data_IF_418065045530
#
_entry.id   IF_418065045530
#
_cell.length_a   1.000
_cell.length_b   1.000
_cell.length_c   1.000
_cell.angle_alpha   90.00
_cell.angle_beta   90.00
_cell.angle_gamma   90.00
#
_symmetry.space_group_name_H-M   'P 1'
#
loop_
_entity.id
_entity.type
_entity.pdbx_description
1 polymer ?
#
# COMPACT_ATOMS: atom_id res chain seq x y z
N UNK A 1 27.32 -3.17 -74.14
CA UNK A 1 26.47 -3.23 -72.90
C UNK A 1 26.20 -4.44 -72.61
N UNK A 2 25.99 -4.74 -71.23
CA UNK A 2 25.40 -5.52 -70.67
C UNK A 2 24.69 -6.78 -71.00
N UNK A 3 24.94 -8.34 -70.63
CA UNK A 3 24.44 -8.99 -70.96
C UNK A 3 24.87 -10.11 -69.89
N UNK A 4 24.70 -10.69 -68.51
CA UNK A 4 25.13 -12.00 -68.22
C UNK A 4 24.60 -13.33 -68.38
N UNK A 5 25.87 -13.69 -68.16
CA UNK A 5 26.05 -15.24 -68.28
C UNK A 5 26.35 -15.97 -67.15
N UNK A 6 25.78 -16.32 -66.11
CA UNK A 6 25.90 -17.45 -65.34
C UNK A 6 25.03 -19.10 -65.71
N UNK A 7 25.80 -20.09 -66.09
CA UNK A 7 25.85 -21.02 -66.23
C UNK A 7 26.86 -22.15 -65.22
N UNK A 8 26.11 -22.42 -64.23
CA UNK A 8 26.53 -24.10 -63.23
C UNK A 8 27.47 -25.24 -64.12
N UNK A 9 27.83 -25.18 -62.78
CA UNK A 9 27.84 -27.21 -62.06
C UNK A 9 29.32 -27.70 -61.73
N UNK A 10 29.04 -27.96 -60.72
CA UNK A 10 29.96 -29.37 -60.04
C UNK A 10 29.58 -29.86 -58.73
N UNK A 11 29.25 -31.03 -58.65
CA UNK A 11 28.48 -31.58 -57.18
C UNK A 11 29.78 -32.13 -56.21
N UNK A 12 29.57 -31.82 -55.21
CA UNK A 12 30.61 -32.90 -54.51
C UNK A 12 29.89 -33.31 -53.08
N UNK A 13 29.81 -34.60 -52.72
CA UNK A 13 29.12 -34.84 -51.14
C UNK A 13 29.74 -34.98 -50.22
N UNK A 14 29.93 -34.88 -48.99
CA UNK A 14 29.62 -35.82 -48.63
C UNK A 14 29.04 -34.92 -46.88
N UNK A 15 28.08 -35.60 -45.46
CA UNK A 15 27.84 -35.61 -44.86
C UNK A 15 27.73 -35.05 -43.30
N UNK A 16 26.22 -35.12 -42.52
CA UNK A 16 26.02 -34.83 -41.23
C UNK A 16 26.32 -33.97 -40.60
N UNK A 17 25.49 -33.41 -40.02
CA UNK A 17 25.19 -33.04 -38.46
C UNK A 17 23.74 -32.68 -38.15
N UNK A 18 23.00 -33.62 -37.11
CA UNK A 18 21.50 -33.42 -36.41
C UNK A 18 21.52 -32.12 -35.40
N UNK A 19 20.48 -31.47 -35.70
CA UNK A 19 20.00 -30.27 -34.71
C UNK A 19 20.03 -30.81 -33.55
N UNK A 20 21.24 -29.99 -32.20
CA UNK A 20 21.06 -30.39 -31.01
C UNK A 20 19.61 -29.42 -30.40
N UNK A 21 18.52 -30.31 -29.94
CA UNK A 21 17.60 -29.33 -29.06
C UNK A 21 18.51 -28.79 -27.80
N UNK A 22 18.38 -27.96 -27.93
CA UNK A 22 18.41 -26.32 -27.21
C UNK A 22 17.18 -26.85 -26.07
N UNK A 23 17.95 -27.06 -24.79
CA UNK A 23 18.01 -26.83 -23.76
C UNK A 23 16.50 -26.13 -22.85
N UNK A 24 15.28 -26.51 -22.88
CA UNK A 24 14.54 -25.98 -22.15
C UNK A 24 14.92 -24.75 -21.06
N UNK A 25 14.30 -23.75 -21.16
CA UNK A 25 14.21 -22.37 -19.95
C UNK A 25 14.15 -22.66 -19.22
N UNK A 26 15.17 -22.01 -18.15
CA UNK A 26 14.39 -22.13 -16.75
C UNK A 26 13.04 -22.19 -16.65
N UNK A 27 12.15 -22.54 -15.97
CA UNK A 27 10.98 -22.10 -15.47
C UNK A 27 10.72 -20.62 -14.65
N UNK A 28 10.31 -19.72 -15.21
CA UNK A 28 10.35 -18.13 -14.30
C UNK A 28 9.76 -18.59 -13.15
N UNK A 29 10.42 -18.37 -11.97
CA UNK A 29 10.32 -18.13 -10.68
C UNK A 29 9.18 -16.66 -10.65
N UNK A 30 8.37 -16.95 -10.08
CA UNK A 30 7.09 -15.59 -10.11
C UNK A 30 8.00 -14.31 -9.30
N UNK A 31 7.88 -13.64 -10.03
CA UNK A 31 8.66 -12.19 -9.39
C UNK A 31 8.15 -11.71 -8.13
N UNK A 32 8.92 -11.50 -7.48
CA UNK A 32 8.55 -10.90 -5.89
C UNK A 32 7.46 -9.79 -6.49
N UNK A 33 6.50 -9.73 -5.73
CA UNK A 33 5.93 -8.25 -6.48
C UNK A 33 7.02 -6.98 -5.79
N UNK A 34 6.94 -6.46 -6.47
CA UNK A 34 7.07 -4.87 -6.09
C UNK A 34 7.42 -4.60 -4.78
N UNK A 35 8.09 -3.85 -4.16
CA UNK A 35 7.57 -2.84 -3.18
C UNK A 35 6.63 -2.15 -3.34
N UNK A 36 5.85 -1.90 -2.59
CA UNK A 36 4.58 -0.65 -2.74
C UNK A 36 5.26 0.81 -2.40
N UNK A 37 5.60 1.65 -3.23
CA UNK A 37 5.93 3.07 -2.77
C UNK A 37 5.52 3.85 -1.42
N UNK A 38 5.80 4.11 -0.27
CA UNK A 38 4.87 4.37 0.89
C UNK A 38 4.00 5.86 0.43
N UNK A 39 4.49 6.32 -1.26
CA UNK A 39 3.56 7.61 -1.62
C UNK A 39 2.44 6.20 -1.97
N UNK A 40 2.29 5.38 -3.19
CA UNK A 40 1.36 4.72 -3.24
C UNK A 40 -0.02 4.14 -2.40
N UNK A 41 1.06 4.18 -1.08
CA UNK A 41 -0.08 3.44 0.24
C UNK A 41 -0.69 5.12 1.02
N UNK A 42 -0.05 6.09 0.93
CA UNK A 42 -0.54 7.41 1.08
C UNK A 42 -1.74 7.85 0.31
N UNK A 43 -0.97 7.89 -1.00
CA UNK A 43 -2.68 8.19 -2.11
C UNK A 43 -3.68 7.31 -1.73
N UNK A 44 -3.38 5.84 -1.20
CA UNK A 44 -4.55 4.96 -1.49
C UNK A 44 -5.37 5.26 -0.25
N UNK A 45 -4.81 5.30 0.93
CA UNK A 45 -5.35 5.64 2.19
C UNK A 45 -6.26 7.38 2.35
N UNK A 46 -5.48 8.26 1.53
CA UNK A 46 -6.27 9.47 1.40
C UNK A 46 -7.56 9.32 0.55
N UNK A 47 -7.63 9.17 -0.82
CA UNK A 47 -8.87 7.93 -1.61
C UNK A 47 -9.92 6.94 -0.94
N UNK A 48 -9.52 6.05 -1.17
CA UNK A 48 -9.59 4.84 -0.62
C UNK A 48 -10.14 4.96 0.58
N UNK A 49 -9.27 5.48 1.22
CA UNK A 49 -9.37 5.19 3.00
C UNK A 49 -10.42 6.06 3.55
N UNK A 50 -10.24 7.11 3.32
CA UNK A 50 -11.20 8.20 3.28
C UNK A 50 -12.65 7.79 2.84
N UNK A 51 -12.73 7.34 1.63
CA UNK A 51 -14.11 7.01 1.42
C UNK A 51 -14.72 5.72 2.17
N UNK A 52 -14.01 4.92 2.76
CA UNK A 52 -14.52 3.39 3.24
C UNK A 52 -14.60 4.04 4.72
N UNK A 53 -14.13 4.34 5.50
CA UNK A 53 -13.95 5.18 7.05
C UNK A 53 -15.07 5.99 6.62
N UNK A 54 -15.82 6.73 6.09
CA UNK A 54 -16.57 7.96 5.90
C UNK A 54 -17.99 7.09 5.84
N UNK A 55 -17.82 5.18 5.59
CA UNK A 55 -19.14 5.03 5.71
C UNK A 55 -19.61 4.20 6.91
N UNK A 56 -20.98 4.17 7.13
CA UNK A 56 -21.61 3.32 8.58
C UNK A 56 -21.00 1.85 8.80
N UNK A 57 -21.07 1.84 10.34
CA UNK A 57 -20.22 0.84 10.71
C UNK A 57 -21.20 0.11 11.72
N UNK A 58 -21.44 -0.91 11.13
CA UNK A 58 -22.27 -1.81 12.12
C UNK A 58 -21.97 -2.36 13.40
N UNK A 59 -22.55 -2.05 14.37
CA UNK A 59 -21.83 -2.56 15.60
C UNK A 59 -22.14 -1.80 17.00
N UNK A 60 -22.07 -2.62 18.08
CA UNK A 60 -22.59 -2.28 19.71
C UNK A 60 -22.30 -0.53 20.23
N UNK A 61 -21.57 -0.20 19.46
CA UNK A 61 -21.07 1.37 19.80
C UNK A 61 -21.73 2.48 19.30
N UNK A 62 -22.25 3.41 19.21
CA UNK A 62 -23.54 4.32 18.24
C UNK A 62 -22.62 5.07 18.26
N UNK A 63 -21.24 5.83 18.83
CA UNK A 63 -20.44 6.89 18.54
C UNK A 63 -18.87 5.89 18.65
N UNK A 64 -18.53 5.20 17.45
CA UNK A 64 -17.17 3.98 17.33
C UNK A 64 -16.43 4.72 16.55
N UNK A 65 -14.78 4.75 16.99
CA UNK A 65 -13.91 4.96 15.84
C UNK A 65 -14.50 3.57 14.85
N UNK A 66 -13.68 3.97 13.59
CA UNK A 66 -13.23 3.24 12.79
C UNK A 66 -11.94 2.90 12.53
N UNK A 67 -11.91 1.93 12.11
CA UNK A 67 -10.39 0.94 11.99
C UNK A 67 -10.38 0.13 10.82
N UNK A 68 -9.57 0.43 9.74
CA UNK A 68 -9.27 -0.06 8.63
C UNK A 68 -8.01 -0.62 8.71
N UNK A 69 -8.24 -2.42 7.88
CA UNK A 69 -6.89 -2.47 7.67
C UNK A 69 -6.33 -3.04 6.21
N UNK A 70 -5.21 -2.14 5.73
CA UNK A 70 -4.60 -2.47 4.45
C UNK A 70 -3.62 -3.49 4.33
N UNK A 71 -3.81 -4.87 3.49
CA UNK A 71 -2.87 -5.67 3.33
C UNK A 71 -2.69 -5.26 1.53
N UNK A 72 -1.66 -6.06 0.94
CA UNK A 72 -1.88 -6.38 -0.06
C UNK A 72 -2.91 -7.61 -0.90
N UNK A 73 -3.51 -7.38 -1.92
CA UNK A 73 -4.48 -8.34 -2.68
C UNK A 73 -3.18 -9.65 -3.62
N UNK A 74 -3.36 -10.46 -4.36
CA UNK A 74 -2.68 -11.32 -5.00
C UNK A 74 -1.99 -10.84 -6.21
N UNK A 75 -2.25 -9.11 -6.45
CA UNK A 75 -1.33 -9.16 -7.39
C UNK A 75 -0.33 -7.98 -7.15
N UNK A 76 -0.51 -7.73 -5.67
CA UNK A 76 0.41 -7.07 -4.63
C UNK A 76 0.25 -5.14 -4.82
N UNK A 77 -1.38 -5.07 -4.82
CA UNK A 77 -1.45 -3.82 -4.58
C UNK A 77 -1.93 -3.54 -3.55
N UNK A 78 -2.38 -2.30 -2.75
CA UNK A 78 -3.08 -2.19 -1.39
C UNK A 78 -4.57 -2.29 -1.15
N UNK A 79 -4.83 -2.84 -0.62
CA UNK A 79 -6.46 -3.42 -0.61
C UNK A 79 -6.86 -3.79 0.97
N UNK A 80 -8.30 -2.61 1.12
CA UNK A 80 -8.66 -2.69 2.75
C UNK A 80 -9.55 -4.30 2.93
N UNK A 81 -9.15 -4.78 3.67
CA UNK A 81 -9.36 -5.90 4.18
C UNK A 81 -10.57 -6.18 5.36
N UNK A 82 -10.41 -5.42 6.26
CA UNK A 82 -10.77 -5.19 7.10
C UNK A 82 -11.60 -3.89 7.56
N UNK A 83 -12.76 -3.69 7.70
CA UNK A 83 -13.53 -2.70 8.05
C UNK A 83 -14.29 -2.39 9.74
N UNK A 84 -14.10 -1.72 10.66
CA UNK A 84 -14.51 -2.58 12.30
C UNK A 84 -14.58 -1.05 13.03
N UNK A 85 -16.05 -1.09 13.79
CA UNK A 85 -15.93 -0.18 14.91
C UNK A 85 -15.27 -0.66 16.03
N UNK A 86 -14.28 0.77 16.86
CA UNK A 86 -13.66 0.50 18.15
C UNK A 86 -13.83 0.88 19.00
N UNK A 87 -13.99 1.20 20.28
CA UNK A 87 -14.12 1.88 21.48
C UNK A 87 -13.35 3.28 20.96
N UNK A 88 -13.67 4.19 21.06
CA UNK A 88 -13.47 5.88 21.28
C UNK A 88 -12.06 5.44 22.15
N UNK A 89 -10.95 6.38 21.70
CA UNK A 89 -9.56 6.60 22.68
C UNK A 89 -9.21 5.31 23.85
N UNK A 90 -9.51 4.26 23.07
CA UNK A 90 -8.80 2.82 23.41
C UNK A 90 -7.62 2.51 22.75
N UNK A 91 -6.33 2.13 22.89
CA UNK A 91 -5.43 1.87 22.34
C UNK A 91 -6.05 0.74 21.21
N UNK A 92 -5.33 0.54 19.99
CA UNK A 92 -5.51 -0.01 19.08
C UNK A 92 -5.06 -1.71 19.41
N UNK A 93 -5.38 -2.55 19.45
CA UNK A 93 -4.72 -3.94 19.24
C UNK A 93 -3.53 -4.53 17.97
N UNK A 94 -2.51 -5.04 18.57
CA UNK A 94 -1.55 -5.15 17.79
C UNK A 94 -2.41 -5.85 16.46
N UNK A 95 -1.88 -5.50 15.00
CA UNK A 95 -2.41 -5.20 14.06
C UNK A 95 -1.78 -6.80 13.53
N UNK A 96 -2.85 -7.61 12.58
CA UNK A 96 -2.85 -8.75 11.74
C UNK A 96 -1.67 -9.09 11.51
N UNK A 97 -0.89 -10.03 11.10
CA UNK A 97 0.57 -10.28 10.46
C UNK A 97 -0.04 -10.42 9.16
N UNK A 98 1.14 -9.70 8.30
CA UNK A 98 0.82 -9.26 7.17
C UNK A 98 -0.10 -7.76 6.56
N UNK A 99 -0.26 -7.45 8.05
CA UNK A 99 -1.30 -5.92 7.36
C UNK A 99 0.11 -4.64 7.38
N UNK A 100 -0.45 -3.84 6.10
CA UNK A 100 0.74 -2.96 5.68
C UNK A 100 0.20 -1.84 6.02
N UNK A 101 -1.02 -0.89 6.54
CA UNK A 101 -1.10 0.17 7.34
C UNK A 101 -2.40 -0.11 7.67
N UNK A 102 -2.58 0.85 8.87
CA UNK A 102 -3.84 1.00 9.49
C UNK A 102 -4.73 2.27 9.29
N UNK A 103 -5.69 2.34 8.76
CA UNK A 103 -6.87 3.71 8.86
C UNK A 103 -7.59 3.86 10.40
N UNK A 104 -7.37 5.01 11.16
CA UNK A 104 -8.33 5.31 12.56
C UNK A 104 -8.97 6.40 11.83
N UNK A 105 -10.26 6.76 11.99
CA UNK A 105 -11.12 7.53 11.90
C UNK A 105 -11.70 7.64 12.99
N UNK A 106 -11.26 8.82 14.12
CA UNK A 106 -11.77 9.08 15.21
C UNK A 106 -13.12 9.62 15.05
N UNK A 107 -14.05 9.20 15.42
CA UNK A 107 -15.44 9.70 15.79
C UNK A 107 -15.62 10.94 16.07
N UNK A 108 -16.22 11.72 15.21
CA UNK A 108 -16.79 12.98 16.14
C UNK A 108 -16.87 13.42 17.17
N UNK A 109 -15.87 14.23 17.99
CA UNK A 109 -16.19 14.65 19.51
C UNK A 109 -16.16 16.22 19.45
N UNK A 110 -16.70 16.62 20.51
CA UNK A 110 -16.87 18.04 21.01
C UNK A 110 -15.81 18.82 20.48
N UNK A 111 -14.74 18.57 20.79
CA UNK A 111 -13.36 19.08 20.99
C UNK A 111 -12.51 18.96 19.65
N UNK A 112 -12.07 19.72 19.02
CA UNK A 112 -11.24 19.77 17.99
C UNK A 112 -9.71 19.03 18.74
N UNK A 113 -8.93 18.63 18.00
CA UNK A 113 -8.15 17.46 18.27
C UNK A 113 -6.84 17.86 16.81
N UNK A 114 -5.97 18.61 17.85
CA UNK A 114 -5.27 19.06 16.92
C UNK A 114 -3.78 18.27 15.84
N UNK A 115 -3.69 17.17 15.81
CA UNK A 115 -3.25 15.65 15.40
C UNK A 115 -3.66 14.27 15.53
N UNK A 116 -2.64 13.75 15.83
CA UNK A 116 -3.08 11.80 16.29
C UNK A 116 -3.05 12.23 17.64
N UNK A 117 -3.39 10.85 18.25
CA UNK A 117 -3.88 10.74 19.78
C UNK A 117 -2.35 10.32 20.52
N UNK A 118 -1.69 10.40 21.67
CA UNK A 118 -0.85 9.56 22.36
C UNK A 118 -1.06 8.61 21.79
N UNK A 119 -2.42 7.67 22.19
CA UNK A 119 -2.57 6.33 21.88
C UNK A 119 -2.33 5.99 20.76
N UNK A 120 -2.25 6.51 19.40
CA UNK A 120 -1.53 6.55 18.25
C UNK A 120 -0.21 6.42 17.81
N UNK A 121 0.55 7.16 18.60
CA UNK A 121 1.77 7.32 18.73
C UNK A 121 2.31 5.98 19.31
N UNK A 122 1.86 6.13 20.26
CA UNK A 122 1.90 4.33 21.33
C UNK A 122 1.86 2.80 20.36
N UNK A 123 0.91 3.22 19.55
CA UNK A 123 0.39 1.92 18.73
C UNK A 123 1.47 1.84 17.68
N UNK A 124 2.09 2.64 17.05
CA UNK A 124 3.24 3.08 15.87
C UNK A 124 4.42 2.40 16.22
N UNK A 125 4.86 3.04 18.09
CA UNK A 125 6.20 2.87 18.29
C UNK A 125 5.88 1.59 18.38
N UNK A 126 5.12 0.51 18.91
CA UNK A 126 4.98 -0.68 19.29
C UNK A 126 4.87 -1.48 17.75
N UNK A 127 4.07 -0.92 17.36
CA UNK A 127 4.22 -2.08 16.34
C UNK A 127 5.00 -1.48 14.43
N UNK A 128 5.68 -0.57 14.34
CA UNK A 128 6.48 -0.07 13.42
C UNK A 128 5.64 -0.07 12.07
N UNK A 129 4.69 0.36 12.24
CA UNK A 129 3.50 0.35 10.85
C UNK A 129 3.23 1.76 10.71
N UNK A 130 2.64 2.05 9.34
CA UNK A 130 2.22 3.27 9.32
C UNK A 130 0.91 3.24 9.84
N UNK A 131 0.89 4.32 10.65
CA UNK A 131 -1.04 4.64 10.81
C UNK A 131 -1.74 5.61 10.19
N UNK A 132 -2.59 5.54 9.54
CA UNK A 132 -3.65 7.01 9.25
C UNK A 132 -4.38 7.37 9.77
N UNK A 133 -4.36 8.32 10.48
CA UNK A 133 -5.35 9.04 11.84
C UNK A 133 -6.43 9.91 10.49
N UNK A 134 -7.81 10.09 11.02
CA UNK A 134 -8.79 10.87 9.77
C UNK A 134 -9.93 11.36 11.47
N UNK A 135 -9.55 13.06 11.32
CA UNK A 135 -10.40 13.47 12.56
C UNK A 135 -11.82 13.77 12.01
N UNK A 136 -12.99 13.44 12.24
CA UNK A 136 -14.25 13.84 11.64
C UNK A 136 -14.86 15.12 12.70
N UNK A 137 -13.85 15.78 13.60
CA UNK A 137 -14.47 16.71 14.41
C UNK A 137 -14.41 18.03 13.47
N UNK A 138 -13.56 18.23 12.21
CA UNK A 138 -13.45 19.23 11.20
C UNK A 138 -14.26 19.00 9.51
N UNK A 139 -14.22 19.66 9.09
CA UNK A 139 -14.64 19.90 7.51
C UNK A 139 -14.29 20.72 6.93
N UNK A 140 -13.06 20.48 6.24
CA UNK A 140 -12.94 18.47 5.12
C UNK A 140 -11.89 18.14 6.77
N UNK A 141 -12.20 16.85 6.95
CA UNK A 141 -11.95 15.96 7.89
C UNK A 141 -10.39 16.39 7.61
N UNK A 142 -9.47 16.93 8.71
CA UNK A 142 -8.04 16.72 8.43
C UNK A 142 -7.55 15.04 8.57
N UNK A 143 -5.90 14.69 7.44
CA UNK A 143 -5.60 13.82 7.91
C UNK A 143 -4.20 13.72 8.18
N UNK A 144 -4.17 12.70 9.28
CA UNK A 144 -2.53 12.43 9.15
C UNK A 144 -1.72 11.44 9.21
N UNK A 145 -0.32 11.50 8.33
CA UNK A 145 0.02 9.95 8.48
C UNK A 145 1.21 10.01 9.82
N UNK A 146 0.99 8.80 10.75
CA UNK A 146 1.90 8.52 11.74
C UNK A 146 2.91 7.55 11.33
N UNK A 147 4.23 7.56 11.47
CA UNK A 147 5.17 6.47 10.62
C UNK A 147 6.14 6.75 12.34
N UNK A 148 7.23 5.70 11.89
CA UNK A 148 8.59 5.16 12.88
C UNK A 148 9.49 5.34 11.85
N UNK A 149 10.38 6.68 11.61
CA UNK A 149 11.08 7.19 10.82
C UNK A 149 12.59 7.59 11.66
N UNK A 150 13.77 7.21 10.91
CA UNK A 150 15.09 7.47 11.62
C UNK A 150 15.03 6.89 13.47
N UNK A 151 14.32 6.26 13.68
CA UNK A 151 14.41 5.89 15.40
C UNK A 151 13.60 6.58 16.56
N UNK A 152 12.37 7.16 15.60
CA UNK A 152 11.70 8.02 16.42
C UNK A 152 10.04 7.96 15.62
N UNK A 153 8.89 7.83 16.55
CA UNK A 153 7.35 8.07 16.03
C UNK A 153 7.42 9.81 15.70
N UNK A 154 6.93 9.99 13.99
CA UNK A 154 6.86 11.06 13.73
C UNK A 154 5.37 11.46 13.06
N UNK A 155 4.57 12.20 13.08
CA UNK A 155 3.36 12.43 12.50
C UNK A 155 3.61 13.87 11.27
N UNK A 156 3.00 13.77 10.35
CA UNK A 156 2.53 15.03 9.40
C UNK A 156 1.67 15.01 9.22
N UNK A 157 0.88 16.16 8.41
CA UNK A 157 -0.39 16.28 8.08
C UNK A 157 -0.76 15.33 6.29
N UNK A 158 -1.30 15.14 5.83
CA UNK A 158 -1.76 14.83 4.39
C UNK A 158 -3.28 15.14 3.80
N UNK A 159 -2.67 15.81 2.71
CA UNK A 159 -4.04 16.44 2.01
C UNK A 159 -5.28 15.70 1.84
N UNK A 160 -5.75 15.98 0.73
CA UNK A 160 -7.36 15.05 -0.15
C UNK A 160 -6.36 14.20 -1.33
N UNK A 161 -5.67 14.52 -1.89
CA UNK A 161 -4.81 13.33 -2.75
C UNK A 161 -3.51 13.09 -2.47
N UNK A 162 -3.50 12.55 -1.11
CA UNK A 162 -2.24 12.58 -0.85
C UNK A 162 -0.86 13.67 -0.21
N UNK A 163 -1.38 14.76 -0.49
CA UNK A 163 -0.18 15.67 -0.36
C UNK A 163 0.57 15.79 0.92
N UNK A 164 1.87 16.29 1.39
CA UNK A 164 2.63 15.49 2.49
C UNK A 164 3.03 17.14 2.73
N UNK A 165 2.54 17.43 4.29
CA UNK A 165 3.44 18.66 5.28
C UNK A 165 4.69 17.90 5.56
N UNK A 166 5.31 18.61 6.25
CA UNK A 166 6.68 18.14 7.04
C UNK A 166 6.20 17.51 8.39
N UNK A 167 7.20 17.05 8.29
CA UNK A 167 7.19 16.11 9.56
C UNK A 167 7.22 16.84 10.74
N UNK A 168 7.06 16.05 12.44
CA UNK A 168 6.80 16.80 13.11
C UNK A 168 6.74 15.33 14.21
N UNK A 169 7.39 16.09 15.52
CA UNK A 169 7.72 15.26 16.40
C UNK A 169 6.70 15.48 17.97
#
# INVERSE_FOLDING_TARGET
>A
MIGALLFVAALAAEPAAVPQETAASPASTPARPSPIADTDLREFAAIAGRKVAGRPVEGPYANADKVLLIRRDDKGYPVIVASMGFPVRQSLPAPPVGTLAVVRLHQRSETVVPGPTTDDLAFVKANRLPLFVIGEWARPAPMWEVAWIDGAVRFRTIGEVGEIGPWRD
#
